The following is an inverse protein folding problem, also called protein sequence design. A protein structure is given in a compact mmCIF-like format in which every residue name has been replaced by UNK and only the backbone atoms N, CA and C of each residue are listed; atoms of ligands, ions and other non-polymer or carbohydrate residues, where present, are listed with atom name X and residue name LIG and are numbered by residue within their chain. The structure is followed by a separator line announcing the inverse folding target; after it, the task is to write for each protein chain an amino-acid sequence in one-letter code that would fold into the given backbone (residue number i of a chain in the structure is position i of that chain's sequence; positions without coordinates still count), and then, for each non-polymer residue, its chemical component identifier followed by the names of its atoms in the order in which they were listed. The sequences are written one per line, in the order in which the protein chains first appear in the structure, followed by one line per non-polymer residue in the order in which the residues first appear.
data_IF_077545310752
#
_entry.id   IF_077545310752
#
_cell.length_a   1.000
_cell.length_b   1.000
_cell.length_c   1.000
_cell.angle_alpha   90.00
_cell.angle_beta   90.00
_cell.angle_gamma   90.00
#
_symmetry.space_group_name_H-M   'P 1'
#
loop_
_entity.id
_entity.type
_entity.pdbx_description
1 polymer ?
#
# COMPACT_ATOMS: atom_id res chain seq x y z
N UNK A 1 -4.05 27.55 5.32
CA UNK A 1 -3.69 26.42 5.63
C UNK A 1 -4.03 25.22 4.74
N UNK A 2 -2.54 24.54 4.06
CA UNK A 2 -2.93 23.54 3.40
C UNK A 2 -3.67 22.34 3.90
N UNK A 3 -4.42 22.05 3.90
CA UNK A 3 -4.67 20.87 4.38
C UNK A 3 -4.24 19.21 3.59
N UNK A 4 -3.49 18.46 4.13
CA UNK A 4 -3.40 17.46 3.04
C UNK A 4 -3.67 16.36 3.83
N UNK A 5 -3.62 15.33 2.47
CA UNK A 5 -4.20 13.63 3.01
C UNK A 5 -3.53 12.99 3.52
N UNK A 6 -3.55 12.55 5.06
CA UNK A 6 -2.17 11.87 5.97
C UNK A 6 -2.09 10.19 5.25
N UNK A 7 -2.99 9.81 4.41
CA UNK A 7 -2.96 8.49 3.46
C UNK A 7 -1.67 8.82 2.24
N UNK A 8 -1.99 10.06 1.97
CA UNK A 8 -1.30 10.13 0.48
C UNK A 8 -0.16 11.33 0.87
N UNK A 9 -0.06 12.23 1.45
CA UNK A 9 0.54 13.10 1.78
C UNK A 9 0.34 14.43 0.90
N UNK A 10 -0.77 14.03 -0.48
CA UNK A 10 -1.13 14.60 -1.19
C UNK A 10 -1.89 15.90 -0.58
N UNK A 11 -1.74 17.45 -1.24
CA UNK A 11 -3.15 18.23 -0.66
C UNK A 11 -4.17 17.98 -0.98
N UNK A 12 -5.29 18.30 -0.03
CA UNK A 12 -6.77 18.54 -0.41
C UNK A 12 -7.33 19.37 -1.29
N UNK A 13 -7.31 19.21 -2.53
CA UNK A 13 -8.05 19.38 -3.62
C UNK A 13 -9.59 19.57 -3.38
N UNK A 14 -10.10 21.12 -3.74
CA UNK A 14 -11.49 20.87 -3.80
C UNK A 14 -12.44 19.86 -4.54
N UNK A 15 -11.76 19.27 -5.21
CA UNK A 15 -12.46 18.20 -5.80
C UNK A 15 -12.14 17.18 -5.61
N UNK A 16 -12.92 16.39 -4.73
CA UNK A 16 -12.99 14.84 -4.36
C UNK A 16 -12.36 14.29 -2.77
N UNK A 17 -12.44 15.64 -1.93
CA UNK A 17 -12.14 15.51 -0.19
C UNK A 17 -13.59 15.06 0.24
N UNK A 18 -13.57 13.92 1.15
CA UNK A 18 -14.50 13.94 2.12
C UNK A 18 -14.37 14.14 3.53
N UNK A 19 -14.64 14.40 4.47
CA UNK A 19 -14.90 14.74 5.72
C UNK A 19 -15.59 13.12 6.62
N UNK A 20 -14.45 12.62 6.81
CA UNK A 20 -15.26 11.28 7.83
C UNK A 20 -15.28 11.98 9.40
N UNK A 21 -17.00 11.66 9.79
CA UNK A 21 -16.94 11.88 11.52
C UNK A 21 -17.52 10.62 11.76
N UNK A 22 -18.49 9.70 11.24
CA UNK A 22 -18.98 9.01 11.46
C UNK A 22 -18.10 7.82 11.49
N UNK A 23 -17.30 7.50 10.65
CA UNK A 23 -16.45 6.63 9.98
C UNK A 23 -15.21 6.42 10.62
N UNK A 24 -14.88 7.06 11.79
CA UNK A 24 -13.38 7.13 12.61
C UNK A 24 -13.17 6.03 13.17
N UNK A 25 -14.29 4.87 13.49
CA UNK A 25 -13.94 3.95 14.30
C UNK A 25 -13.50 2.98 13.29
N UNK A 26 -14.07 3.02 11.91
CA UNK A 26 -13.80 1.74 10.69
C UNK A 26 -12.12 2.71 10.19
N UNK A 27 -11.82 3.62 10.46
CA UNK A 27 -10.39 4.12 10.00
C UNK A 27 -9.77 4.13 10.61
N UNK A 28 -10.07 3.76 12.21
CA UNK A 28 -8.44 3.32 13.02
C UNK A 28 -8.72 1.81 13.25
N UNK A 29 -9.91 1.03 13.20
CA UNK A 29 -9.89 -0.31 13.18
C UNK A 29 -9.05 -0.62 11.77
N UNK A 30 -9.15 -0.18 10.53
CA UNK A 30 -8.18 -0.58 9.36
C UNK A 30 -6.86 -0.30 9.76
N UNK A 31 -6.38 1.25 10.29
CA UNK A 31 -4.99 1.29 10.52
C UNK A 31 -4.52 0.25 11.58
N UNK A 32 -5.07 -0.31 12.94
CA UNK A 32 -4.82 -1.38 12.96
C UNK A 32 -4.53 -2.52 12.81
N UNK A 33 -5.58 -2.88 12.08
CA UNK A 33 -5.26 -4.26 10.90
C UNK A 33 -4.26 -4.04 9.96
N UNK A 34 -3.66 -2.96 9.78
CA UNK A 34 -2.36 -2.86 9.01
C UNK A 34 -1.42 -2.88 9.70
N UNK A 35 -2.03 -2.54 10.87
CA UNK A 35 -0.49 -2.12 11.55
C UNK A 35 0.66 -0.51 11.85
N UNK A 36 -0.33 0.14 10.83
CA UNK A 36 -0.22 1.43 10.87
C UNK A 36 0.34 2.25 11.75
N UNK A 37 1.25 3.27 12.41
CA UNK A 37 0.87 4.19 13.36
C UNK A 37 0.26 5.18 13.98
N UNK A 38 -0.52 5.45 12.16
CA UNK A 38 -2.11 6.29 12.22
C UNK A 38 -2.72 6.23 13.35
N UNK A 39 -3.27 5.16 13.96
CA UNK A 39 -4.43 4.36 15.42
C UNK A 39 -4.29 5.50 15.90
N UNK A 40 -3.07 5.92 16.60
CA UNK A 40 -2.59 7.34 17.65
C UNK A 40 -3.23 8.32 17.34
N UNK A 41 -2.79 8.91 16.28
CA UNK A 41 -3.47 9.83 15.61
C UNK A 41 -4.98 10.11 15.57
N UNK A 42 -5.42 9.12 14.88
CA UNK A 42 -6.88 8.87 14.63
C UNK A 42 -7.65 8.94 15.84
N UNK A 43 -7.03 8.36 16.63
CA UNK A 43 -7.92 8.76 18.32
C UNK A 43 -8.20 9.73 18.66
N UNK A 44 -7.43 10.69 18.65
CA UNK A 44 -7.49 12.22 19.18
C UNK A 44 -7.84 13.22 18.07
N UNK A 45 -8.67 12.63 17.14
CA UNK A 45 -9.49 13.71 15.65
C UNK A 45 -10.71 13.00 16.05
N UNK A 46 -12.28 14.09 15.70
CA UNK A 46 -13.24 14.10 15.68
C UNK A 46 -13.42 13.71 14.61
N UNK A 47 -12.87 14.27 13.45
CA UNK A 47 -13.44 14.45 11.57
C UNK A 47 -11.79 14.67 11.80
N UNK A 48 -11.60 13.61 10.30
CA UNK A 48 -10.63 13.73 9.15
C UNK A 48 -10.89 14.74 8.54
N UNK A 49 -10.55 15.16 7.08
CA UNK A 49 -10.74 15.51 5.91
C UNK A 49 -9.32 14.19 4.82
N UNK A 50 -9.77 13.74 4.26
CA UNK A 50 -9.12 12.70 3.24
C UNK A 50 -9.96 12.46 1.55
N UNK A 51 -9.29 12.57 0.82
CA UNK A 51 -9.53 11.54 -0.39
C UNK A 51 -10.29 10.90 -0.41
N UNK A 52 -11.68 10.89 -1.44
CA UNK A 52 -12.59 9.65 -1.59
C UNK A 52 -12.24 8.95 -1.91
N UNK A 53 -10.82 8.88 -3.19
CA UNK A 53 -10.27 7.66 -3.22
C UNK A 53 -9.73 6.70 -2.16
N UNK A 54 -8.63 7.28 -0.87
CA UNK A 54 -7.73 7.37 -0.24
C UNK A 54 -8.82 6.61 0.95
N UNK A 55 -9.56 6.77 1.19
CA UNK A 55 -10.93 6.46 2.30
C UNK A 55 -11.05 5.02 1.57
N UNK A 56 -11.62 4.65 0.26
CA UNK A 56 -12.21 3.59 -0.36
C UNK A 56 -10.58 2.76 -0.11
N UNK A 57 -9.54 2.71 -0.38
CA UNK A 57 -8.41 1.86 -0.77
C UNK A 57 -7.90 1.89 0.75
N UNK A 58 -8.15 2.76 1.71
CA UNK A 58 -8.20 2.56 3.10
C UNK A 58 -8.95 1.39 3.21
N UNK A 59 -9.57 0.74 4.23
CA UNK A 59 -10.39 -0.06 4.51
C UNK A 59 -10.62 -1.29 3.91
N UNK A 60 -10.34 -1.07 2.40
CA UNK A 60 -10.18 -2.46 1.47
C UNK A 60 -9.37 -3.46 2.15
N UNK A 61 -9.76 -4.57 2.31
CA UNK A 61 -9.50 -5.34 2.26
C UNK A 61 -8.09 -5.95 1.93
N UNK A 62 -8.06 -6.11 0.38
CA UNK A 62 -6.94 -6.25 -0.43
C UNK A 62 -6.02 -5.21 -0.57
N UNK A 63 -6.04 -3.87 0.56
CA UNK A 63 -5.23 -2.91 0.16
C UNK A 63 -4.51 -3.10 1.65
N UNK A 64 -5.10 -3.67 2.61
CA UNK A 64 -4.33 -4.18 3.93
C UNK A 64 -3.60 -5.27 4.01
N UNK A 65 -3.99 -6.52 2.88
CA UNK A 65 -3.25 -7.73 2.60
C UNK A 65 -1.79 -6.98 2.10
N UNK A 66 -2.11 -6.46 1.22
CA UNK A 66 -0.63 -5.67 0.09
C UNK A 66 0.10 -5.08 1.40
N UNK A 67 -0.24 -4.02 2.08
CA UNK A 67 0.80 -3.76 3.11
C UNK A 67 0.98 -4.67 4.00
N UNK A 68 0.76 -5.50 4.62
CA UNK A 68 1.06 -6.96 5.02
C UNK A 68 2.19 -7.24 4.44
N UNK A 69 1.63 -7.64 3.20
CA UNK A 69 2.65 -8.53 2.18
C UNK A 69 4.29 -7.91 2.33
N UNK A 70 4.18 -6.95 1.73
CA UNK A 70 5.68 -6.05 1.41
C UNK A 70 5.73 -6.10 2.75
N UNK A 71 5.14 -5.80 4.21
CA UNK A 71 6.05 -5.50 5.15
C UNK A 71 6.81 -6.83 5.49
N UNK A 72 6.16 -8.09 5.50
CA UNK A 72 6.49 -9.33 5.28
C UNK A 72 8.00 -9.50 4.36
N UNK A 73 7.76 -8.67 2.96
CA UNK A 73 9.06 -9.34 2.20
C UNK A 73 10.24 -8.11 2.61
N UNK A 74 9.92 -6.81 3.46
CA UNK A 74 10.98 -6.03 3.42
C UNK A 74 11.87 -6.45 4.91
N UNK A 75 11.05 -7.53 5.79
CA UNK A 75 11.39 -8.08 7.10
C UNK A 75 12.17 -9.41 6.62
N UNK A 76 11.78 -10.54 5.72
CA UNK A 76 12.36 -11.49 4.81
C UNK A 76 13.65 -10.82 4.17
N UNK A 77 13.57 -9.49 3.45
CA UNK A 77 14.44 -9.22 3.21
C UNK A 77 16.10 -8.61 3.38
N UNK A 78 16.08 -8.61 4.29
CA UNK A 78 17.05 -8.36 5.52
C UNK A 78 17.85 -9.64 5.58
N UNK A 79 17.53 -11.08 4.91
CA UNK A 79 18.63 -11.86 4.50
C UNK A 79 18.36 -12.67 3.51
N UNK A 80 19.40 -12.69 2.29
CA UNK A 80 19.74 -13.04 1.63
C UNK A 80 19.11 -12.62 -0.16
N UNK A 81 20.20 -11.19 -0.28
CA UNK A 81 20.51 -11.11 -1.97
C UNK A 81 20.70 -12.62 -2.23
N UNK A 82 20.30 -13.16 -2.88
CA UNK A 82 20.87 -14.39 -4.15
C UNK A 82 20.27 -14.12 -5.38
N UNK A 83 20.07 -13.39 -6.53
CA UNK A 83 18.99 -13.31 -7.64
C UNK A 83 18.53 -14.69 -7.75
N UNK A 84 17.40 -14.93 -8.39
CA UNK A 84 16.77 -16.20 -8.95
C UNK A 84 17.53 -16.41 -10.45
N UNK A 85 18.64 -16.79 -10.56
CA UNK A 85 19.49 -17.25 -11.94
C UNK A 85 18.49 -18.09 -12.61
N UNK A 86 17.89 -17.10 -13.79
CA UNK A 86 16.75 -17.62 -14.50
C UNK A 86 17.83 -18.50 -15.41
N UNK A 87 17.69 -20.22 -14.87
CA UNK A 87 18.62 -20.84 -16.09
C UNK A 87 17.70 -20.72 -17.39
N UNK A 88 18.68 -20.15 -18.18
CA UNK A 88 18.47 -19.89 -19.61
C UNK A 88 18.14 -21.57 -19.94
N UNK A 89 17.34 -22.45 -20.47
CA UNK A 89 17.58 -23.45 -21.66
C UNK A 89 17.45 -22.72 -22.34
N UNK A 90 18.89 -22.36 -23.04
CA UNK A 90 18.95 -22.33 -24.40
C UNK A 90 19.38 -23.61 -25.28
N UNK A 91 18.30 -24.47 -26.07
CA UNK A 91 18.58 -25.62 -26.38
C UNK A 91 18.51 -24.58 -27.60
N UNK A 92 20.37 -24.70 -27.96
CA UNK A 92 20.58 -24.50 -29.51
C UNK A 92 20.35 -26.09 -29.64
N UNK A 93 19.49 -25.96 -30.97
CA UNK A 93 19.40 -26.88 -32.16
C UNK A 93 20.34 -26.48 -32.83
N UNK A 94 21.75 -26.85 -33.30
CA UNK A 94 22.48 -26.86 -34.37
C UNK A 94 21.86 -27.40 -35.25
N UNK A 95 20.86 -26.38 -36.29
CA UNK A 95 20.48 -26.96 -37.60
C UNK A 95 21.23 -26.15 -38.32
N UNK A 96 22.14 -26.71 -38.70
CA UNK A 96 23.02 -26.30 -40.16
C UNK A 96 22.71 -27.16 -41.00
N UNK A 97 21.92 -26.17 -42.12
CA UNK A 97 21.94 -26.40 -43.81
C UNK A 97 22.19 -25.23 -43.98
N UNK A 98 22.44 -25.67 -45.39
CA UNK A 98 23.52 -24.48 -46.89
C UNK A 98 24.61 -24.15 -47.04
N UNK A 99 25.50 -24.04 -47.68
CA UNK A 99 25.52 -24.80 -48.52
C UNK A 99 26.73 -24.79 -49.36
#
# INVERSE_FOLDING_TARGET
MSQFCFICSQPLTESGVVTVDRGMKALIDASIERGDEFSEYLKDQTSVKIHVQCRKNYTRKSSIDAVKRRRQEEEAGSSKISPPRTRARVSETTFCFWG
#
